data_IF_987757553822
#
_entry.id   IF_987757553822
#
_cell.length_a   1.000
_cell.length_b   1.000
_cell.length_c   1.000
_cell.angle_alpha   90.00
_cell.angle_beta   90.00
_cell.angle_gamma   90.00
#
_symmetry.space_group_name_H-M   'P 1'
#
loop_
_entity.id
_entity.type
_entity.pdbx_description
1 polymer ?
#
# COMPACT_ATOMS: atom_id res chain seq x y z
N UNK A 1 -12.69 9.80 -28.80
CA UNK A 1 -12.75 9.17 -27.67
C UNK A 1 -11.59 8.76 -27.42
N UNK A 2 -10.89 7.89 -27.51
CA UNK A 2 -9.61 6.81 -27.48
C UNK A 2 -8.57 7.73 -27.73
N UNK A 3 -8.34 8.36 -28.96
CA UNK A 3 -7.64 9.62 -28.86
C UNK A 3 -7.40 10.55 -27.79
N UNK A 4 -8.62 11.12 -27.45
CA UNK A 4 -8.32 12.02 -26.55
C UNK A 4 -8.15 11.39 -24.88
N UNK A 5 -8.10 10.24 -24.81
CA UNK A 5 -7.78 9.13 -23.64
C UNK A 5 -5.74 8.76 -23.85
N UNK A 6 -5.44 8.72 -24.87
CA UNK A 6 -4.24 8.74 -24.98
C UNK A 6 -3.69 9.53 -25.32
N UNK A 7 -4.27 10.89 -25.75
CA UNK A 7 -3.25 12.26 -25.73
C UNK A 7 -3.42 13.21 -24.30
N UNK A 8 -4.99 12.90 -23.44
CA UNK A 8 -5.27 13.58 -22.39
C UNK A 8 -4.90 13.36 -21.13
N UNK A 9 -4.87 12.01 -21.08
CA UNK A 9 -4.18 10.85 -19.86
C UNK A 9 -3.27 10.71 -19.56
N UNK A 10 -3.28 9.19 -21.00
CA UNK A 10 -2.08 8.48 -20.60
C UNK A 10 -0.98 9.25 -21.07
N UNK A 11 -0.50 9.66 -21.82
CA UNK A 11 0.73 10.92 -22.76
C UNK A 11 0.79 11.92 -20.84
N UNK A 12 -0.41 12.53 -20.30
CA UNK A 12 -0.01 13.53 -19.21
C UNK A 12 -0.02 12.93 -17.90
N UNK A 13 -0.28 11.40 -17.54
CA UNK A 13 0.45 10.49 -16.41
C UNK A 13 1.93 10.12 -16.56
N UNK A 14 1.85 9.23 -17.63
CA UNK A 14 3.19 7.82 -17.87
C UNK A 14 4.14 9.26 -18.62
N UNK A 15 5.11 9.06 -17.85
CA UNK A 15 6.62 9.72 -18.58
C UNK A 15 6.71 8.66 -19.65
N UNK A 16 7.33 9.46 -20.75
CA UNK A 16 7.51 9.23 -21.98
C UNK A 16 8.57 8.32 -22.28
N UNK A 17 9.46 8.53 -21.13
CA UNK A 17 10.51 7.60 -21.19
C UNK A 17 10.33 5.84 -21.01
N UNK A 18 9.02 5.47 -20.28
CA UNK A 18 8.48 4.37 -20.47
C UNK A 18 7.34 3.87 -21.83
N UNK A 19 7.26 4.70 -22.63
CA UNK A 19 6.36 4.99 -23.84
C UNK A 19 6.94 4.31 -24.99
N UNK A 20 7.13 3.53 -25.56
CA UNK A 20 7.50 2.69 -27.56
C UNK A 20 6.12 2.68 -28.13
N UNK A 21 6.86 2.54 -29.26
CA UNK A 21 5.53 2.00 -30.47
C UNK A 21 5.15 0.70 -30.29
N UNK A 22 6.15 0.02 -29.41
CA UNK A 22 5.44 -1.28 -29.02
C UNK A 22 4.58 -0.96 -28.10
N UNK A 23 4.22 -0.29 -27.49
CA UNK A 23 3.03 0.01 -26.19
C UNK A 23 2.17 -0.60 -26.60
N UNK A 24 1.51 -1.21 -25.86
CA UNK A 24 -0.01 -1.90 -26.11
C UNK A 24 -1.10 -1.28 -25.37
N UNK A 25 -1.87 -0.52 -25.99
CA UNK A 25 -3.29 0.10 -25.72
C UNK A 25 -4.48 -0.72 -25.87
N UNK A 26 -5.00 -1.14 -24.39
CA UNK A 26 -6.79 -1.25 -24.23
C UNK A 26 -7.91 -0.41 -23.66
N UNK A 27 -7.82 0.68 -25.10
CA UNK A 27 -8.65 1.76 -24.79
C UNK A 27 -9.94 1.40 -25.07
N UNK A 28 -10.71 1.28 -24.09
CA UNK A 28 -12.28 0.76 -24.12
C UNK A 28 -12.24 -0.14 -24.66
N UNK A 29 -11.75 -1.47 -24.70
CA UNK A 29 -11.97 -2.89 -24.85
C UNK A 29 -13.56 -3.41 -25.60
N UNK A 30 -14.39 -3.26 -24.27
CA UNK A 30 -15.65 -3.48 -24.36
C UNK A 30 -16.26 -3.07 -25.47
N UNK A 31 -15.92 -1.78 -26.17
CA UNK A 31 -16.30 -1.00 -26.99
C UNK A 31 -17.54 0.16 -26.09
N UNK A 32 -18.86 0.06 -26.06
CA UNK A 32 -19.81 0.44 -25.58
C UNK A 32 -19.97 0.82 -24.17
N UNK A 33 -19.65 1.69 -23.51
CA UNK A 33 -19.98 1.83 -21.80
C UNK A 33 -21.13 3.10 -21.40
N UNK A 34 -22.12 3.03 -21.48
CA UNK A 34 -22.63 4.08 -21.47
C UNK A 34 -23.51 3.87 -20.00
N UNK A 35 -24.24 2.50 -19.35
CA UNK A 35 -24.38 2.00 -18.18
C UNK A 35 -23.82 2.13 -17.62
N UNK A 36 -23.51 2.67 -16.61
CA UNK A 36 -22.39 2.58 -15.27
C UNK A 36 -22.54 2.53 -13.82
N UNK A 37 -21.31 2.88 -12.42
CA UNK A 37 -21.77 2.89 -11.28
C UNK A 37 -22.69 1.78 -10.99
N UNK A 38 -23.72 2.00 -9.73
CA UNK A 38 -24.60 0.75 -8.68
C UNK A 38 -25.73 0.39 -9.60
N UNK A 39 -25.89 0.72 -10.92
CA UNK A 39 -27.31 0.21 -11.95
C UNK A 39 -26.70 -0.86 -12.79
N UNK A 40 -25.16 -0.57 -12.91
CA UNK A 40 -24.24 -1.71 -13.55
C UNK A 40 -23.63 -2.75 -12.86
N UNK A 41 -23.43 -2.87 -11.64
CA UNK A 41 -22.32 -3.30 -10.51
C UNK A 41 -22.55 -3.21 -9.65
N UNK A 42 -22.90 -3.91 -8.35
CA UNK A 42 -22.62 -3.84 -6.72
C UNK A 42 -21.20 -3.98 -6.33
N UNK A 43 -21.18 -2.92 -5.31
CA UNK A 43 -20.53 -2.54 -4.60
C UNK A 43 -20.54 -2.10 -3.13
N UNK A 44 -19.34 -2.75 -2.62
CA UNK A 44 -19.18 -2.98 -1.12
C UNK A 44 -18.07 -2.32 -0.55
N UNK A 45 -18.03 -1.66 0.54
CA UNK A 45 -16.73 -1.90 1.46
C UNK A 45 -15.94 -2.78 1.33
N UNK A 46 -14.77 -2.26 1.36
CA UNK A 46 -12.96 -3.19 1.94
C UNK A 46 -13.07 -4.06 0.52
N UNK A 47 -13.58 -4.43 -0.93
CA UNK A 47 -13.89 -4.77 -1.86
C UNK A 47 -12.32 -4.87 -2.96
N UNK A 48 -11.67 -3.90 -2.49
CA UNK A 48 -10.31 -3.11 -3.51
C UNK A 48 -9.13 -2.70 -2.66
N UNK A 49 -8.95 -3.61 -1.24
CA UNK A 49 -8.03 -3.72 -0.36
C UNK A 49 -6.73 -3.72 -1.32
N UNK A 50 -6.08 -4.56 -2.67
CA UNK A 50 -5.14 -4.18 -3.31
C UNK A 50 -4.89 -3.09 -3.85
N UNK A 51 -6.24 -2.41 -4.38
CA UNK A 51 -5.99 -1.14 -4.97
C UNK A 51 -5.69 -0.52 -4.05
N UNK A 52 -6.24 -0.20 -2.78
CA UNK A 52 -6.06 1.14 -1.32
C UNK A 52 -4.49 0.80 -1.24
N UNK A 53 -3.65 -0.18 -1.03
CA UNK A 53 -2.28 -0.39 -0.74
C UNK A 53 -1.13 -0.31 -1.78
N UNK A 54 -0.84 -1.08 -2.41
CA UNK A 54 0.48 -1.46 -2.74
C UNK A 54 0.20 -2.03 -4.20
N UNK A 55 -0.87 -2.57 -4.89
CA UNK A 55 -1.19 -2.82 -6.27
C UNK A 55 -0.67 -4.07 -6.40
N UNK A 56 -0.57 -4.96 -5.64
CA UNK A 56 0.10 -6.62 -5.51
C UNK A 56 1.41 -6.84 -5.15
N UNK A 57 1.92 -5.26 -5.05
CA UNK A 57 3.22 -5.63 -4.01
C UNK A 57 3.27 -5.49 -2.58
N UNK A 58 4.29 -6.29 -2.37
CA UNK A 58 4.44 -6.75 -0.88
C UNK A 58 3.49 -7.44 -0.51
N UNK A 59 2.67 -7.96 0.95
CA UNK A 59 1.88 -8.29 1.26
C UNK A 59 0.50 -7.33 1.69
N UNK A 60 -0.33 -8.27 1.90
CA UNK A 60 -1.45 -7.76 2.50
C UNK A 60 -2.39 -8.34 3.52
N UNK A 61 -2.35 -7.92 5.17
CA UNK A 61 -2.88 -8.45 5.93
C UNK A 61 -4.37 -9.39 6.26
N UNK A 62 -5.17 -8.41 5.20
CA UNK A 62 -6.76 -8.74 4.80
C UNK A 62 -7.78 -7.78 5.61
N UNK A 63 -7.30 -6.91 6.20
CA UNK A 63 -8.13 -6.05 7.12
C UNK A 63 -8.25 -5.16 6.05
N UNK A 64 -9.75 -4.77 5.91
CA UNK A 64 -10.45 -3.59 4.88
C UNK A 64 -10.05 -2.05 6.11
N UNK A 65 -9.80 -0.86 5.10
CA UNK A 65 -9.30 0.38 6.29
C UNK A 65 -11.09 1.04 5.84
N UNK A 66 -11.44 1.51 5.01
CA UNK A 66 -12.72 2.36 5.12
C UNK A 66 -14.07 2.19 5.68
N UNK A 67 -14.80 2.77 6.37
CA UNK A 67 -15.68 2.31 7.50
C UNK A 67 -15.00 2.15 8.91
N UNK A 68 -13.92 2.44 9.25
CA UNK A 68 -13.22 1.73 10.36
C UNK A 68 -12.24 2.98 11.07
N UNK A 69 -12.85 3.46 12.22
CA UNK A 69 -12.16 4.14 12.65
C UNK A 69 -10.64 4.04 13.34
N UNK A 70 -9.91 4.58 13.68
CA UNK A 70 -8.43 4.55 14.20
C UNK A 70 -8.56 3.60 15.14
N UNK A 71 -8.92 3.05 16.33
CA UNK A 71 -8.79 2.10 16.77
C UNK A 71 -8.72 0.68 16.30
N UNK A 72 -8.78 0.35 15.56
CA UNK A 72 -9.17 -0.41 14.50
C UNK A 72 -7.83 -0.45 13.58
N UNK A 73 -6.98 -1.79 14.47
CA UNK A 73 -5.51 -1.96 13.93
C UNK A 73 -5.21 -2.02 12.57
N UNK A 74 -6.23 -3.08 11.95
CA UNK A 74 -6.78 -3.03 10.38
C UNK A 74 -6.00 -1.69 9.64
N UNK A 75 -6.63 -0.74 10.11
CA UNK A 75 -6.48 0.56 9.67
C UNK A 75 -4.73 1.61 10.42
N UNK A 76 -4.84 1.09 11.22
CA UNK A 76 -3.73 2.32 12.30
C UNK A 76 -2.22 1.75 12.14
N UNK A 77 -2.73 0.07 12.05
CA UNK A 77 -1.01 -0.39 12.25
C UNK A 77 -0.84 -0.83 10.57
N UNK A 78 -1.50 -0.73 9.45
CA UNK A 78 -1.14 -0.47 8.43
C UNK A 78 -0.49 0.83 7.92
N UNK A 79 -0.98 1.84 8.16
CA UNK A 79 -0.52 3.21 8.29
C UNK A 79 1.04 3.30 9.04
N UNK A 80 1.08 2.78 10.39
CA UNK A 80 2.00 3.03 11.11
C UNK A 80 3.24 1.74 10.22
N UNK A 81 2.72 0.68 9.72
CA UNK A 81 3.92 0.08 9.08
C UNK A 81 4.21 0.66 7.86
N UNK A 82 3.53 1.18 7.05
CA UNK A 82 3.75 2.16 6.22
C UNK A 82 4.63 3.69 6.65
N UNK A 83 4.08 4.05 7.47
CA UNK A 83 5.23 5.43 8.28
C UNK A 83 6.78 4.44 8.24
N UNK A 84 6.76 3.75 8.91
CA UNK A 84 8.09 2.54 9.56
C UNK A 84 8.77 2.12 8.05
N UNK A 85 8.30 1.71 6.91
CA UNK A 85 8.72 1.12 5.91
C UNK A 85 9.45 2.42 4.77
N UNK A 86 8.45 3.35 4.80
CA UNK A 86 8.83 4.84 4.48
C UNK A 86 9.78 5.18 4.45
N UNK A 87 10.35 4.99 6.46
CA UNK A 87 11.48 5.88 6.59
C UNK A 87 12.47 4.97 7.05
N UNK A 88 12.33 3.84 6.84
CA UNK A 88 13.87 2.73 6.84
C UNK A 88 14.72 3.23 4.97
N UNK A 89 13.49 3.31 4.18
CA UNK A 89 13.76 3.72 3.09
C UNK A 89 14.46 5.24 2.51
N UNK A 90 14.02 6.25 2.97
CA UNK A 90 14.06 7.06 3.14
C UNK A 90 15.58 7.84 3.76
N UNK A 91 15.68 6.90 5.26
CA UNK A 91 16.89 7.25 5.87
C UNK A 91 17.94 6.37 4.90
N UNK A 92 17.59 5.51 3.92
CA UNK A 92 18.51 5.00 2.97
C UNK A 92 19.58 3.59 3.63
N UNK A 93 18.54 3.48 4.66
CA UNK A 93 18.96 1.85 5.28
C UNK A 93 18.52 0.66 4.37
N UNK A 94 18.18 1.19 3.30
CA UNK A 94 17.22 0.09 2.74
C UNK A 94 16.97 0.57 1.18
N UNK A 95 17.01 -0.35 0.16
CA UNK A 95 15.92 0.30 -1.16
C UNK A 95 14.62 0.11 -0.87
N UNK A 96 14.24 -1.18 -0.58
CA UNK A 96 13.10 -1.99 -0.77
C UNK A 96 13.02 -2.39 0.46
N UNK A 97 11.76 -2.99 1.42
CA UNK A 97 11.73 -3.16 2.31
C UNK A 97 9.76 -3.63 2.63
N UNK A 98 9.65 -4.82 3.59
CA UNK A 98 8.07 -5.05 3.59
C UNK A 98 8.27 -5.04 5.64
N UNK A 99 7.32 -4.55 5.83
CA UNK A 99 7.31 -4.51 7.38
C UNK A 99 5.63 -4.88 7.60
N UNK A 100 5.87 -6.29 8.72
CA UNK A 100 4.22 -6.71 9.01
C UNK A 100 4.37 -6.92 10.63
N UNK A 101 3.11 -6.61 11.02
CA UNK A 101 2.86 -5.96 12.54
C UNK A 101 1.37 -6.37 12.40
N UNK A 102 1.52 -7.22 14.12
CA UNK A 102 0.32 -8.22 14.15
C UNK A 102 0.39 -7.91 15.89
N UNK A 103 -1.36 -8.24 15.74
CA UNK A 103 -2.12 -7.65 17.53
C UNK A 103 -2.66 -9.08 17.94
N UNK A 104 -3.14 -9.13 19.10
CA UNK A 104 -4.13 -9.92 19.43
C UNK A 104 -4.91 -8.56 20.51
N UNK A 105 -6.20 -8.83 20.10
CA UNK A 105 -6.96 -7.76 20.44
C UNK A 105 -6.92 -8.27 22.39
N UNK A 106 -7.33 -6.65 22.83
CA UNK A 106 -7.13 -6.59 24.05
C UNK A 106 -5.58 -5.91 24.38
N UNK A 107 -4.53 -6.33 23.47
CA UNK A 107 -3.18 -6.10 23.68
C UNK A 107 -2.70 -5.13 23.03
N UNK A 108 -1.90 -4.45 24.23
CA UNK A 108 -1.74 -2.88 23.65
C UNK A 108 -0.42 -2.85 22.49
N UNK A 109 0.43 -3.54 23.14
CA UNK A 109 1.87 -3.79 22.65
C UNK A 109 1.64 -5.20 21.05
N UNK A 110 2.19 -4.82 20.02
CA UNK A 110 2.10 -5.72 19.26
C UNK A 110 3.13 -7.34 19.30
N UNK A 111 2.32 -8.18 19.13
CA UNK A 111 2.51 -9.44 19.38
C UNK A 111 4.42 -9.74 18.94
N UNK A 112 3.91 -9.20 17.38
CA UNK A 112 5.34 -9.29 16.54
C UNK A 112 5.52 -7.99 15.38
N UNK A 113 6.55 -7.99 15.21
CA UNK A 113 6.86 -6.95 13.46
C UNK A 113 8.12 -8.02 13.17
N UNK A 114 7.74 -7.94 11.95
CA UNK A 114 8.98 -8.74 10.92
C UNK A 114 9.58 -7.63 9.98
N UNK A 115 10.40 -7.55 9.89
CA UNK A 115 11.37 -6.61 8.71
C UNK A 115 11.96 -7.63 7.50
N UNK A 116 11.53 -7.23 6.01
CA UNK A 116 12.29 -8.06 5.27
C UNK A 116 12.61 -7.09 4.13
N UNK A 117 13.92 -6.46 3.96
CA UNK A 117 14.49 -5.94 3.42
C UNK A 117 15.12 -6.20 1.89
N UNK A 118 15.06 -7.78 1.49
CA UNK A 118 14.67 -8.52 0.34
C UNK A 118 16.64 -8.37 -0.55
N UNK A 119 17.84 -8.09 0.58
CA UNK A 119 18.55 -8.26 0.43
C UNK A 119 19.21 -6.69 0.25
N UNK A 120 18.48 -5.75 0.00
CA UNK A 120 19.36 -4.55 0.05
C UNK A 120 19.42 -3.64 1.11
N UNK A 121 19.71 -4.05 1.91
CA UNK A 121 20.01 -3.78 3.07
C UNK A 121 21.60 -4.32 3.44
N UNK A 122 22.60 -3.22 4.28
CA UNK A 122 23.87 -3.40 4.50
C UNK A 122 23.47 -3.91 6.07
N UNK A 123 22.27 -4.28 6.83
CA UNK A 123 22.26 -4.22 7.74
C UNK A 123 21.62 -5.60 8.04
N UNK A 124 21.44 -6.15 9.10
CA UNK A 124 20.38 -7.50 8.90
C UNK A 124 18.99 -7.33 9.68
N UNK A 125 18.36 -7.75 9.26
CA UNK A 125 16.67 -7.77 9.65
C UNK A 125 16.15 -7.28 11.18
N UNK A 126 17.34 -8.31 11.58
CA UNK A 126 17.54 -7.67 13.02
C UNK A 126 17.82 -6.50 13.53
N UNK A 127 18.92 -5.78 13.03
CA UNK A 127 19.46 -4.45 13.43
C UNK A 127 18.34 -3.54 12.98
N UNK A 128 17.72 -3.59 11.87
CA UNK A 128 16.66 -3.11 11.25
C UNK A 128 15.60 -2.81 12.18
N UNK A 129 14.79 -4.35 12.76
CA UNK A 129 14.18 -4.13 13.75
C UNK A 129 14.38 -3.55 15.10
N UNK A 130 15.57 -3.66 15.52
CA UNK A 130 15.99 -2.94 16.88
C UNK A 130 16.21 -1.27 16.75
N UNK A 131 16.15 -0.89 15.21
CA UNK A 131 15.99 0.54 14.62
C UNK A 131 14.92 0.91 15.01
N UNK A 132 14.00 0.12 14.57
CA UNK A 132 12.40 -0.01 14.38
C UNK A 132 11.86 0.56 15.51
N UNK A 133 12.25 -0.44 16.73
CA UNK A 133 11.79 -0.35 18.11
C UNK A 133 12.14 1.03 19.00
N UNK A 134 13.23 1.27 18.56
CA UNK A 134 13.97 2.30 19.07
C UNK A 134 13.11 3.74 18.87
N UNK A 135 12.66 3.81 17.20
CA UNK A 135 12.54 4.79 17.13
C UNK A 135 10.78 5.23 16.72
N UNK A 136 10.06 4.37 17.14
CA UNK A 136 8.18 4.25 16.49
C UNK A 136 8.19 3.08 17.96
N UNK A 137 6.57 4.30 18.62
CA UNK A 137 6.14 3.10 19.48
C UNK A 137 4.83 2.88 18.65
N UNK A 138 4.65 1.74 18.42
CA UNK A 138 3.46 0.98 17.92
C UNK A 138 2.30 0.93 18.63
N UNK A 139 1.60 0.70 19.70
CA UNK A 139 0.68 1.03 20.36
C UNK A 139 0.07 1.70 19.60
N UNK A 140 -1.67 0.72 19.40
CA UNK A 140 -2.77 1.59 18.56
C UNK A 140 -3.07 2.75 19.28
N UNK A 141 -3.28 3.43 20.75
CA UNK A 141 -3.17 4.75 21.07
C UNK A 141 -1.92 5.75 21.06
N UNK A 142 -0.83 4.72 20.65
CA UNK A 142 0.06 6.05 20.49
C UNK A 142 0.29 6.35 19.01
N UNK A 143 0.01 5.20 18.12
CA UNK A 143 0.11 5.53 16.56
C UNK A 143 -1.06 6.69 15.95
N UNK A 144 -2.19 7.02 17.15
CA UNK A 144 -3.62 7.66 16.37
C UNK A 144 -3.02 9.40 17.30
N UNK A 145 -2.23 9.70 18.28
CA UNK A 145 -2.20 10.59 19.00
C UNK A 145 -1.58 11.67 18.33
#
# INVERSE_FOLDING_TARGET
>A
MRDALKEQVVKAVVPTVYLDDDTIYHLQPSGRFVIGGPQGDAGLTGRKIIVDTYGGWGAHGGGAFSGKDYTKVDRSAAYAARWVAKSLVKAELCKRVLVQVAYAIGVAHPLSISIFHYGTSQKSERELLDIVKKNFDLRPGVIVR
#
